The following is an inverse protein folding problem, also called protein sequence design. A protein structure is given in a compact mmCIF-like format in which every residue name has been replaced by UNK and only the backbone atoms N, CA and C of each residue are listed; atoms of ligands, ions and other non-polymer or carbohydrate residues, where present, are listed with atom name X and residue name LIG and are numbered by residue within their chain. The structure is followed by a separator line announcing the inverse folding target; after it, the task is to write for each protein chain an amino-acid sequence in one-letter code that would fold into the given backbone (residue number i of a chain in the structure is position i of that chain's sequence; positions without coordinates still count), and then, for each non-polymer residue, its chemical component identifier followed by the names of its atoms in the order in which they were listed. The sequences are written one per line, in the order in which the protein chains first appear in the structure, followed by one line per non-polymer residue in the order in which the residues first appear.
data_IF_075021309926
#
_entry.id   IF_075021309926
#
_cell.length_a   1.000
_cell.length_b   1.000
_cell.length_c   1.000
_cell.angle_alpha   90.00
_cell.angle_beta   90.00
_cell.angle_gamma   90.00
#
_symmetry.space_group_name_H-M   'P 1'
#
loop_
_entity.id
_entity.type
_entity.pdbx_description
1 polymer ?
#
# COMPACT_ATOMS: atom_id res chain seq x y z
N UNK A 1 17.83 -10.41 -32.53
CA UNK A 1 17.65 -9.92 -31.27
C UNK A 1 16.43 -9.81 -30.66
N UNK A 2 15.80 -10.47 -29.57
CA UNK A 2 14.58 -9.94 -28.86
C UNK A 2 14.28 -8.38 -28.36
N UNK A 3 13.48 -7.80 -28.92
CA UNK A 3 13.75 -5.84 -28.44
C UNK A 3 13.56 -6.15 -27.16
N UNK A 4 14.31 -5.51 -25.95
CA UNK A 4 14.15 -5.59 -24.90
C UNK A 4 13.23 -4.30 -24.79
N UNK A 5 11.58 -4.99 -24.33
CA UNK A 5 11.09 -4.24 -23.84
C UNK A 5 10.92 -3.20 -22.48
N UNK A 6 10.80 -2.15 -22.48
CA UNK A 6 10.73 -1.06 -21.47
C UNK A 6 9.91 -1.96 -19.65
N UNK A 7 10.43 -2.10 -18.86
CA UNK A 7 10.29 -2.81 -17.48
C UNK A 7 9.27 -1.73 -16.80
N UNK A 8 8.65 -1.67 -16.00
CA UNK A 8 7.85 -1.35 -15.05
C UNK A 8 7.87 -2.21 -13.46
N UNK A 9 7.76 -1.40 -12.59
CA UNK A 9 7.90 -1.98 -11.11
C UNK A 9 6.53 -2.23 -10.74
N UNK A 10 5.96 -3.21 -10.14
CA UNK A 10 4.64 -3.59 -9.65
C UNK A 10 4.78 -3.44 -8.12
N UNK A 11 4.17 -2.88 -7.52
CA UNK A 11 3.96 -2.91 -6.27
C UNK A 11 2.29 -3.06 -5.30
N UNK A 12 2.23 -3.70 -4.35
CA UNK A 12 1.26 -3.69 -3.54
C UNK A 12 1.03 -3.46 -2.40
N UNK A 13 0.35 -2.44 -1.92
CA UNK A 13 -0.40 -1.94 -1.24
C UNK A 13 -1.70 -3.07 -0.25
N UNK A 14 -1.30 -3.69 0.65
CA UNK A 14 -2.25 -4.02 1.56
C UNK A 14 -2.83 -3.39 2.29
N UNK A 15 -4.32 -2.60 1.83
CA UNK A 15 -5.12 -2.05 2.95
C UNK A 15 -6.09 -2.66 3.85
N UNK A 16 -5.66 -2.65 5.47
CA UNK A 16 -6.57 -3.01 6.22
C UNK A 16 -7.54 -2.37 6.81
N UNK A 17 -8.86 -2.40 6.53
CA UNK A 17 -10.10 -1.87 7.14
C UNK A 17 -10.60 -2.78 8.11
N UNK A 18 -11.04 -1.81 9.03
CA UNK A 18 -11.95 -2.48 9.96
C UNK A 18 -13.34 -1.72 10.32
N UNK A 19 -13.72 -1.89 10.68
CA UNK A 19 -15.29 -1.18 11.71
C UNK A 19 -14.72 -0.52 12.85
N UNK A 20 -14.98 0.22 13.16
CA UNK A 20 -14.27 1.48 14.72
C UNK A 20 -15.50 1.91 14.86
N UNK A 21 -15.12 2.75 16.57
CA UNK A 21 -16.31 2.94 16.81
C UNK A 21 -16.70 4.37 16.28
N UNK A 22 -15.58 5.09 15.61
CA UNK A 22 -16.29 6.04 15.10
C UNK A 22 -16.11 5.92 13.15
N UNK A 23 -16.95 4.73 12.82
CA UNK A 23 -16.97 4.33 11.22
C UNK A 23 -15.14 3.28 11.18
N UNK A 24 -15.69 3.50 9.84
CA UNK A 24 -13.98 3.02 9.05
C UNK A 24 -13.00 3.14 9.84
N UNK A 25 -11.88 2.66 10.13
CA UNK A 25 -10.88 2.34 10.59
C UNK A 25 -9.48 2.33 9.28
N UNK A 26 -8.48 2.27 8.98
CA UNK A 26 -7.22 2.01 8.12
C UNK A 26 -6.44 2.12 9.32
N UNK A 27 -5.02 0.92 8.79
CA UNK A 27 -4.09 0.71 9.97
C UNK A 27 -3.18 0.82 8.89
N UNK A 28 -2.40 2.02 9.57
CA UNK A 28 -1.28 2.55 9.08
C UNK A 28 0.17 2.22 9.56
N UNK A 29 1.45 2.49 9.36
CA UNK A 29 2.62 2.42 10.09
C UNK A 29 3.27 3.58 10.07
N UNK A 30 4.25 3.99 10.94
CA UNK A 30 5.36 5.17 11.02
C UNK A 30 6.55 4.61 10.47
N UNK A 31 6.47 5.21 9.38
CA UNK A 31 8.21 5.25 8.62
C UNK A 31 9.17 5.86 9.34
N UNK A 32 10.26 4.81 9.90
CA UNK A 32 11.84 5.62 9.79
C UNK A 32 12.99 4.38 9.21
N UNK A 33 14.01 5.02 9.06
CA UNK A 33 15.22 4.61 9.01
C UNK A 33 14.72 3.89 7.12
N UNK A 34 14.18 4.39 6.31
CA UNK A 34 13.84 3.85 4.98
C UNK A 34 14.75 4.61 3.74
N UNK A 35 14.94 6.14 4.19
CA UNK A 35 15.61 6.78 3.48
C UNK A 35 14.35 7.52 2.34
N UNK A 36 12.86 6.87 3.14
CA UNK A 36 12.15 7.92 1.91
C UNK A 36 10.52 7.67 3.02
N UNK A 37 9.92 9.29 2.97
CA UNK A 37 8.89 9.47 3.63
C UNK A 37 9.12 9.20 4.91
N UNK A 38 10.35 8.60 5.89
CA UNK A 38 10.37 8.35 6.85
C UNK A 38 9.70 9.47 7.94
N UNK A 39 9.12 9.49 8.79
CA UNK A 39 8.37 9.82 9.73
C UNK A 39 6.62 10.49 9.64
N UNK A 40 6.31 9.42 8.20
CA UNK A 40 5.15 9.73 7.55
C UNK A 40 4.36 8.37 8.33
N UNK A 41 3.00 8.64 8.45
CA UNK A 41 2.09 7.45 8.28
C UNK A 41 1.89 6.86 6.74
N UNK A 42 2.04 5.34 6.66
CA UNK A 42 1.98 4.88 5.15
C UNK A 42 1.38 3.56 5.48
N UNK A 43 0.60 2.99 4.48
CA UNK A 43 0.12 1.77 4.45
C UNK A 43 0.65 0.42 5.28
N UNK A 44 0.46 -0.23 5.47
CA UNK A 44 1.39 -0.46 6.34
C UNK A 44 1.55 -2.22 5.58
N UNK A 45 1.97 -2.91 5.67
CA UNK A 45 2.52 -4.61 5.10
C UNK A 45 2.60 -4.21 2.85
N UNK A 46 3.20 -2.85 2.94
CA UNK A 46 3.41 -2.53 1.38
C UNK A 46 4.88 -3.28 0.76
N UNK A 47 4.83 -3.36 -0.38
CA UNK A 47 5.92 -3.91 -0.85
C UNK A 47 5.93 -4.45 -2.61
N UNK A 48 7.00 -4.76 -2.75
CA UNK A 48 7.30 -4.98 -4.41
C UNK A 48 6.68 -6.58 -4.60
N UNK A 49 6.04 -6.65 -5.76
CA UNK A 49 5.77 -8.02 -6.19
C UNK A 49 7.40 -8.71 -6.93
N UNK A 50 7.27 -9.42 -6.11
CA UNK A 50 8.42 -10.49 -6.70
C UNK A 50 8.33 -11.39 -7.65
N UNK A 51 9.69 -12.06 -8.15
CA UNK A 51 9.80 -13.09 -9.39
C UNK A 51 8.74 -14.58 -9.04
N UNK A 52 8.20 -14.33 -9.87
CA UNK A 52 7.41 -15.93 -9.88
C UNK A 52 6.17 -15.61 -8.67
N UNK A 53 5.71 -14.56 -8.42
CA UNK A 53 4.38 -14.52 -7.71
C UNK A 53 3.26 -13.37 -7.93
N UNK A 54 2.05 -13.82 -7.82
CA UNK A 54 1.41 -12.95 -8.43
C UNK A 54 1.09 -11.68 -7.19
N UNK A 55 -0.17 -10.42 -7.60
CA UNK A 55 0.03 -9.47 -7.17
C UNK A 55 -0.72 -9.76 -5.58
N UNK A 56 -1.61 -10.74 -5.54
CA UNK A 56 -2.51 -11.27 -4.41
C UNK A 56 -1.58 -11.98 -3.49
N UNK A 57 -0.60 -13.21 -3.83
CA UNK A 57 0.55 -13.84 -3.27
C UNK A 57 1.46 -13.00 -2.62
N UNK A 58 2.02 -11.58 -3.65
CA UNK A 58 2.84 -10.73 -2.53
C UNK A 58 2.07 -10.02 -1.27
N UNK A 59 0.87 -9.62 -2.25
CA UNK A 59 0.25 -9.04 -0.52
C UNK A 59 0.25 -10.06 0.46
N UNK A 60 0.25 -11.14 0.16
CA UNK A 60 -0.12 -11.83 1.43
C UNK A 60 1.03 -12.40 1.82
N UNK A 61 2.35 -12.54 1.50
CA UNK A 61 3.57 -12.95 1.80
C UNK A 61 4.12 -10.96 2.93
N UNK A 62 3.93 -9.93 1.94
CA UNK A 62 3.70 -8.68 2.97
C UNK A 62 3.71 -8.47 3.78
N UNK A 63 2.21 -8.88 4.48
CA UNK A 63 1.22 -8.98 5.70
C UNK A 63 2.39 -10.04 6.17
N UNK A 64 2.30 -10.86 6.04
CA UNK A 64 3.22 -12.26 6.90
C UNK A 64 4.39 -11.37 7.46
N UNK A 65 5.35 -10.83 6.39
CA UNK A 65 6.43 -10.40 7.01
C UNK A 65 6.72 -8.89 7.69
N UNK A 66 5.29 -8.13 6.95
CA UNK A 66 6.01 -6.70 7.70
C UNK A 66 4.68 -6.83 9.03
N UNK A 67 3.78 -7.40 8.92
CA UNK A 67 2.58 -7.16 10.45
C UNK A 67 2.42 -8.60 11.33
N UNK A 68 3.52 -9.94 10.43
CA UNK A 68 3.26 -11.10 11.21
C UNK A 68 1.54 -11.45 11.21
N UNK A 69 0.74 -11.39 10.36
CA UNK A 69 -0.68 -11.79 10.04
C UNK A 69 -0.53 -12.61 8.71
N UNK A 70 -1.41 -13.19 9.06
CA UNK A 70 -1.94 -14.70 7.85
C UNK A 70 -3.09 -14.02 7.15
N UNK A 71 -2.81 -13.81 6.05
CA UNK A 71 -3.83 -14.12 4.84
C UNK A 71 -4.04 -14.83 3.55
N UNK A 72 -5.11 -15.91 3.27
CA UNK A 72 -5.29 -16.60 2.33
C UNK A 72 -5.36 -15.31 0.71
N UNK A 73 -4.62 -15.78 -0.13
CA UNK A 73 -4.55 -14.80 -1.13
C UNK A 73 -6.09 -14.88 -2.11
N UNK A 74 -6.91 -15.87 -1.61
CA UNK A 74 -8.46 -15.76 -2.06
C UNK A 74 -9.40 -14.53 -1.34
N UNK A 75 -8.53 -14.41 -0.23
CA UNK A 75 -9.32 -13.06 0.95
C UNK A 75 -8.29 -11.91 0.35
N UNK A 76 -7.91 -11.45 -0.93
CA UNK A 76 -7.06 -10.42 -0.75
C UNK A 76 -8.34 -9.90 -2.06
N UNK A 77 -8.55 -8.60 -1.90
CA UNK A 77 -9.57 -7.94 -2.59
C UNK A 77 -9.08 -7.02 -3.37
N UNK A 78 -9.05 -7.04 -4.84
CA UNK A 78 -8.68 -5.71 -5.18
C UNK A 78 -9.35 -4.47 -5.63
N UNK A 79 -8.66 -3.54 -5.30
CA UNK A 79 -9.45 -1.96 -5.11
C UNK A 79 -9.23 -1.09 -6.24
N UNK A 80 -8.18 -0.74 -6.45
CA UNK A 80 -7.76 0.37 -7.23
C UNK A 80 -5.99 0.20 -7.72
N UNK A 81 -5.62 0.61 -8.73
CA UNK A 81 -4.57 0.61 -9.35
C UNK A 81 -4.32 2.07 -9.82
N UNK A 82 -3.09 2.38 -9.59
CA UNK A 82 -2.46 3.44 -9.34
C UNK A 82 -1.13 3.48 -10.39
N UNK A 83 -1.07 4.10 -12.13
CA UNK A 83 -0.08 4.42 -12.66
C UNK A 83 0.74 5.15 -12.65
N UNK A 84 1.97 4.90 -11.82
CA UNK A 84 2.40 6.14 -11.57
C UNK A 84 3.52 6.52 -12.13
N UNK A 85 4.26 7.64 -12.81
CA UNK A 85 5.66 7.93 -12.80
C UNK A 85 6.02 8.61 -12.34
N UNK A 86 7.49 8.02 -11.72
CA UNK A 86 7.81 9.20 -10.70
C UNK A 86 8.80 10.44 -11.72
N UNK A 87 9.00 11.79 -11.20
CA UNK A 87 9.34 12.62 -11.71
C UNK A 87 10.95 12.82 -11.05
N UNK A 88 10.94 12.24 -9.82
CA UNK A 88 12.76 11.85 -9.59
C UNK A 88 13.28 10.87 -10.55
N UNK A 89 13.04 9.61 -9.85
CA UNK A 89 14.41 9.00 -10.77
C UNK A 89 13.70 8.22 -12.09
N UNK A 90 12.59 9.09 -12.18
CA UNK A 90 12.00 8.72 -13.48
C UNK A 90 11.22 6.82 -13.81
N UNK A 91 10.90 6.06 -12.84
CA UNK A 91 10.66 4.88 -12.14
C UNK A 91 9.31 5.19 -12.54
N UNK A 92 8.62 3.89 -13.48
CA UNK A 92 7.31 3.93 -13.64
C UNK A 92 7.16 2.43 -12.72
N UNK A 93 6.00 2.96 -12.08
CA UNK A 93 5.12 1.59 -11.22
C UNK A 93 3.64 1.71 -11.42
N UNK A 94 3.27 0.00 -11.13
CA UNK A 94 1.88 -0.29 -11.16
C UNK A 94 1.78 -0.76 -9.44
N UNK A 95 0.52 0.69 -8.95
CA UNK A 95 0.77 0.13 -7.78
C UNK A 95 -0.39 -0.11 -7.32
N UNK A 96 -0.65 -1.69 -6.62
CA UNK A 96 -2.00 -2.34 -6.93
C UNK A 96 -2.28 -2.16 -5.68
N UNK A 97 -3.27 -1.47 -5.05
CA UNK A 97 -4.32 -1.29 -3.81
C UNK A 97 -5.21 -2.99 -3.95
N UNK A 98 -5.14 -3.48 -2.16
CA UNK A 98 -5.77 -4.28 -2.34
C UNK A 98 -6.64 -4.27 -0.68
N UNK A 99 -8.04 -4.81 -0.38
CA UNK A 99 -8.84 -5.03 1.11
C UNK A 99 -8.37 -6.37 1.60
N UNK A 100 -7.70 -6.18 3.10
CA UNK A 100 -7.64 -6.98 3.61
C UNK A 100 -8.68 -6.81 4.86
N UNK A 101 -9.76 -7.44 5.35
CA UNK A 101 -10.68 -7.32 6.21
C UNK A 101 -10.42 -9.07 6.56
N UNK A 102 -10.24 -10.10 5.94
CA UNK A 102 -9.92 -10.90 6.59
C UNK A 102 -9.03 -11.42 7.11
N UNK A 103 -8.28 -12.48 8.33
CA UNK A 103 -6.86 -12.41 8.66
C UNK A 103 -6.90 -13.34 9.93
N UNK A 104 -5.54 -14.34 9.73
CA UNK A 104 -5.39 -14.73 11.53
C UNK A 104 -4.23 -14.18 11.99
N UNK A 105 -4.10 -13.85 13.00
CA UNK A 105 -2.97 -13.27 13.99
C UNK A 105 -3.33 -11.87 14.15
N UNK A 106 -3.02 -11.01 15.60
CA UNK A 106 -3.01 -9.82 15.28
C UNK A 106 -1.74 -8.44 14.97
N UNK A 107 -2.20 -7.82 14.08
CA UNK A 107 -0.99 -6.94 13.60
C UNK A 107 -0.04 -6.57 14.44
N UNK A 108 1.21 -6.64 14.30
CA UNK A 108 2.76 -6.48 14.67
C UNK A 108 3.74 -5.93 14.24
N UNK A 109 3.99 -4.78 14.75
CA UNK A 109 5.71 -4.39 13.84
C UNK A 109 7.02 -5.64 14.19
N UNK A 110 6.69 -5.94 13.21
CA UNK A 110 8.12 -7.39 12.54
C UNK A 110 9.30 -6.70 12.49
N UNK A 111 9.48 -5.12 11.93
CA UNK A 111 10.61 -4.77 11.65
C UNK A 111 10.78 -3.31 11.98
N UNK A 112 11.16 -3.72 13.38
CA UNK A 112 10.77 -2.15 14.54
C UNK A 112 11.87 -1.22 13.79
N UNK A 113 13.26 -1.86 13.32
CA UNK A 113 14.12 -0.73 12.28
C UNK A 113 13.50 0.27 11.67
N UNK A 114 12.72 -0.22 10.67
CA UNK A 114 11.92 0.79 9.91
C UNK A 114 10.60 0.89 10.27
N UNK A 115 10.05 0.30 11.17
CA UNK A 115 8.28 0.78 11.40
C UNK A 115 8.48 1.25 13.29
N UNK A 116 8.21 2.48 13.36
CA UNK A 116 8.25 3.31 14.50
C UNK A 116 6.98 2.89 15.59
N UNK A 117 5.93 2.45 14.64
CA UNK A 117 4.49 2.05 15.54
C UNK A 117 3.61 1.61 14.21
N UNK A 118 2.48 0.76 14.84
CA UNK A 118 1.40 0.42 14.43
C UNK A 118 0.35 1.47 14.52
N UNK A 119 -0.59 1.47 13.86
CA UNK A 119 -1.88 2.60 14.48
C UNK A 119 -3.61 2.49 13.69
N UNK A 120 -4.53 2.03 14.07
CA UNK A 120 -5.56 2.26 13.45
C UNK A 120 -6.01 3.88 13.62
N UNK A 121 -6.49 4.07 12.69
CA UNK A 121 -7.25 5.63 12.68
C UNK A 121 -8.73 5.34 11.67
N UNK A 122 -9.03 6.14 11.69
CA UNK A 122 -10.22 6.78 11.50
C UNK A 122 -10.22 7.37 10.11
N UNK A 123 -10.64 6.87 9.39
CA UNK A 123 -10.20 7.37 7.98
C UNK A 123 -11.37 8.45 7.67
N UNK A 124 -11.82 8.46 8.68
CA UNK A 124 -12.31 10.83 8.83
C UNK A 124 -11.50 11.50 8.91
N UNK A 125 -10.45 10.76 9.87
CA UNK A 125 -9.65 11.87 10.67
C UNK A 125 -8.57 10.76 11.17
N UNK A 126 -7.68 10.92 9.48
CA UNK A 126 -6.10 10.75 9.69
C UNK A 126 -4.97 11.72 9.99
N UNK A 127 -3.98 11.09 10.41
CA UNK A 127 -2.95 12.26 10.41
C UNK A 127 -2.36 13.21 9.39
N UNK A 128 -2.16 14.47 10.37
CA UNK A 128 -1.58 15.74 9.70
C UNK A 128 -0.56 14.77 8.23
N UNK A 129 0.61 14.58 8.69
CA UNK A 129 1.38 13.53 8.15
C UNK A 129 1.60 11.44 7.65
N UNK A 130 0.84 11.97 6.56
CA UNK A 130 0.12 10.69 5.55
C UNK A 130 1.11 10.79 4.56
N UNK A 131 1.77 9.54 4.37
CA UNK A 131 2.71 9.79 3.01
C UNK A 131 1.30 9.68 1.83
N UNK A 132 2.66 10.56 0.83
CA UNK A 132 1.96 10.51 -0.69
C UNK A 132 1.09 9.16 -1.16
N UNK A 133 1.72 8.35 -0.32
CA UNK A 133 1.05 7.27 -1.14
C UNK A 133 -0.47 6.99 -0.40
N UNK A 134 -0.49 7.04 1.04
CA UNK A 134 -2.39 7.45 1.72
C UNK A 134 -2.71 8.61 1.01
N UNK A 135 -2.50 10.09 0.99
CA UNK A 135 -2.95 10.64 0.12
C UNK A 135 -3.23 10.64 -1.18
N UNK A 136 -3.32 9.94 -2.22
CA UNK A 136 -3.79 9.50 -3.50
C UNK A 136 -4.21 8.46 -3.66
N UNK A 137 -3.91 7.53 -3.07
CA UNK A 137 -4.93 5.86 -3.45
C UNK A 137 -5.81 5.23 -2.33
N UNK A 138 -5.80 6.34 -0.95
CA UNK A 138 -6.86 5.83 0.08
C UNK A 138 -8.45 6.40 -0.39
N UNK A 139 -8.47 7.35 -0.59
CA UNK A 139 -9.74 8.01 -1.44
C UNK A 139 -9.95 7.78 -2.29
N UNK A 140 -9.27 7.03 -3.32
CA UNK A 140 -10.06 6.19 -4.59
C UNK A 140 -10.66 5.03 -4.01
N UNK A 141 -9.55 4.36 -3.40
CA UNK A 141 -9.94 2.97 -2.41
C UNK A 141 -11.18 3.23 -1.75
N UNK A 142 -11.52 4.13 -1.43
CA UNK A 142 -13.24 4.13 -0.12
C UNK A 142 -13.90 4.56 -1.06
N UNK A 143 -14.03 5.14 -2.00
CA UNK A 143 -14.98 5.83 -3.35
C UNK A 143 -15.64 4.44 -3.87
N UNK A 144 -14.56 3.78 -4.44
CA UNK A 144 -14.78 2.66 -5.26
C UNK A 144 -14.07 3.12 -6.43
N UNK A 145 -13.14 3.93 -6.72
CA UNK A 145 -12.30 4.30 -8.25
C UNK A 145 -11.58 3.14 -8.90
N UNK A 146 -11.84 2.53 -9.27
CA UNK A 146 -10.46 1.31 -9.81
C UNK A 146 -9.40 1.84 -10.43
N UNK A 147 -9.05 3.18 -11.07
CA UNK A 147 -8.00 3.34 -11.71
C UNK A 147 -7.49 5.22 -11.44
N UNK A 148 -5.84 5.23 -11.38
CA UNK A 148 -6.27 6.73 -11.24
C UNK A 148 -4.45 6.44 -11.78
N UNK A 149 -3.94 7.67 -12.34
CA UNK A 149 -2.38 8.31 -13.33
C UNK A 149 -1.73 9.09 -12.10
N UNK A 150 -0.15 9.02 -11.84
CA UNK A 150 0.15 10.49 -11.55
C UNK A 150 1.13 10.36 -12.69
N UNK A 151 1.66 11.19 -13.20
CA UNK A 151 2.85 12.09 -14.19
C UNK A 151 3.61 12.92 -13.53
N UNK A 152 4.62 12.88 -13.21
CA UNK A 152 5.72 13.70 -12.90
C UNK A 152 5.25 14.10 -11.21
N UNK A 153 4.76 12.79 -10.61
CA UNK A 153 4.76 12.90 -8.76
C UNK A 153 3.16 13.98 -9.08
N UNK A 154 2.32 14.03 -10.27
CA UNK A 154 1.02 14.62 -10.04
C UNK A 154 -0.09 14.47 -10.73
N UNK A 155 -1.37 14.22 -10.10
CA UNK A 155 -2.23 13.31 -11.20
C UNK A 155 -2.68 14.21 -12.25
N UNK A 156 -2.63 12.86 -12.89
CA UNK A 156 -3.26 13.39 -14.34
C UNK A 156 -4.58 12.94 -13.78
N UNK A 157 -5.48 13.64 -14.93
CA UNK A 157 -7.17 13.64 -15.14
C UNK A 157 -7.58 13.08 -15.76
N UNK A 158 -8.33 12.12 -15.21
CA UNK A 158 -8.68 11.35 -16.31
C UNK A 158 -10.41 11.72 -17.02
#
# INVERSE_FOLDING_TARGET
MREEHYRSYSAVFPILLREGAQGQEVLLHLRQNTGYMDGSWDFAGSGHVDENETARQAAARECREELGIAVAPADVEFLHLCHRVSGGDGRTYYDLCFLIRKYTGTPTVMEPEKNAGLRWFPVSALPENISSAVEAMLPCCLRGIPYSEYFNDKPVKL
#
